data_IF_686278651675
#
_entry.id   IF_686278651675
#
_cell.length_a   1.000
_cell.length_b   1.000
_cell.length_c   1.000
_cell.angle_alpha   90.00
_cell.angle_beta   90.00
_cell.angle_gamma   90.00
#
_symmetry.space_group_name_H-M   'P 1'
#
loop_
_entity.id
_entity.type
_entity.pdbx_description
1 polymer ?
#
# COMPACT_ATOMS: atom_id res chain seq x y z
N UNK A 1 21.87 21.56 -1.58
CA UNK A 1 20.31 21.28 -1.47
C UNK A 1 19.45 22.29 -0.18
N UNK A 2 18.21 22.91 -0.26
CA UNK A 2 17.69 22.66 0.55
C UNK A 2 16.35 21.50 0.72
N UNK A 3 15.91 20.58 1.16
CA UNK A 3 15.64 19.61 1.55
C UNK A 3 14.18 20.31 1.00
N UNK A 4 13.65 18.96 0.12
CA UNK A 4 12.29 19.08 -0.77
C UNK A 4 11.25 18.49 0.59
N UNK A 5 10.26 19.19 1.51
CA UNK A 5 9.50 18.32 1.82
C UNK A 5 8.51 17.82 1.47
N UNK A 6 8.24 16.59 1.19
CA UNK A 6 7.19 15.63 1.14
C UNK A 6 6.29 16.28 1.68
N UNK A 7 5.39 16.29 1.47
CA UNK A 7 3.67 16.83 2.25
C UNK A 7 3.23 15.53 2.86
N UNK A 8 2.73 15.12 3.32
CA UNK A 8 2.40 14.38 5.00
C UNK A 8 0.97 14.48 4.49
N UNK A 9 -0.10 13.69 3.94
CA UNK A 9 -1.64 12.95 4.24
C UNK A 9 -1.11 11.80 5.17
N UNK A 10 -1.61 12.19 6.26
CA UNK A 10 -2.03 11.23 7.64
C UNK A 10 -3.17 10.22 6.84
N UNK A 11 -3.58 9.13 6.19
CA UNK A 11 -4.69 8.20 6.38
C UNK A 11 -4.31 7.72 7.97
N UNK A 12 -5.30 7.73 8.55
CA UNK A 12 -5.11 6.88 10.61
C UNK A 12 -5.47 5.52 9.61
N UNK A 13 -4.44 5.24 10.70
CA UNK A 13 -4.35 3.82 11.41
C UNK A 13 -5.63 3.44 11.64
N UNK A 14 -6.36 2.35 10.84
CA UNK A 14 -7.74 2.13 11.04
C UNK A 14 -7.52 1.10 10.28
N UNK A 15 -7.20 -0.33 10.66
CA UNK A 15 -7.68 -1.63 10.60
C UNK A 15 -7.30 -2.30 11.40
N UNK A 16 -7.84 -3.39 12.36
CA UNK A 16 -8.01 -3.49 14.00
C UNK A 16 -7.52 -4.79 13.53
N UNK A 17 -6.76 -4.85 14.56
CA UNK A 17 -5.90 -6.46 14.40
C UNK A 17 -7.22 -7.55 15.50
N UNK A 18 -8.38 -7.44 15.02
CA UNK A 18 -9.34 -8.09 15.46
C UNK A 18 -9.84 -9.34 14.85
N UNK A 19 -9.61 -9.81 13.75
CA UNK A 19 -9.94 -10.83 13.09
C UNK A 19 -9.41 -11.68 12.70
N UNK A 20 -8.28 -12.40 12.66
CA UNK A 20 -6.70 -13.19 12.24
C UNK A 20 -6.77 -14.35 13.50
N UNK A 21 -7.65 -14.42 14.02
CA UNK A 21 -7.94 -16.24 15.19
C UNK A 21 -9.25 -16.76 14.54
N UNK A 22 -9.43 -17.16 12.96
CA UNK A 22 -10.16 -17.57 12.82
C UNK A 22 -10.51 -19.49 13.34
N UNK A 23 -11.20 -19.80 13.91
CA UNK A 23 -11.18 -21.28 14.52
C UNK A 23 -12.40 -21.90 13.66
N UNK A 24 -11.62 -22.83 12.74
CA UNK A 24 -12.34 -23.72 11.32
C UNK A 24 -13.68 -23.97 12.41
N UNK A 25 -15.01 -23.54 12.32
CA UNK A 25 -16.31 -24.78 11.95
C UNK A 25 -16.86 -25.05 10.64
N UNK A 26 -16.78 -26.07 10.43
CA UNK A 26 -17.26 -26.99 9.18
C UNK A 26 -18.57 -26.72 8.15
N UNK A 27 -18.24 -25.97 7.61
CA UNK A 27 -19.20 -25.93 6.43
C UNK A 27 -19.22 -25.55 4.99
N UNK A 28 -19.61 -26.51 4.43
CA UNK A 28 -19.30 -27.10 3.02
C UNK A 28 -18.86 -26.01 1.90
N UNK A 29 -18.23 -26.39 0.81
CA UNK A 29 -17.95 -25.74 -0.61
C UNK A 29 -17.51 -23.89 0.38
N UNK A 30 -18.75 -23.29 0.24
CA UNK A 30 -18.59 -21.65 0.67
C UNK A 30 -17.88 -21.80 1.81
N UNK A 31 -17.68 -22.60 2.42
CA UNK A 31 -16.72 -22.07 3.83
C UNK A 31 -15.45 -21.78 3.34
N UNK A 32 -15.06 -22.89 2.26
CA UNK A 32 -13.50 -22.75 1.83
C UNK A 32 -13.13 -21.39 0.96
N UNK A 33 -13.96 -20.77 0.31
CA UNK A 33 -13.79 -19.62 -0.17
C UNK A 33 -13.73 -18.91 0.61
N UNK A 34 -14.27 -18.30 2.03
CA UNK A 34 -14.64 -16.97 3.07
C UNK A 34 -13.37 -17.07 4.08
N UNK A 35 -13.08 -18.41 3.64
CA UNK A 35 -11.61 -18.97 4.44
C UNK A 35 -10.50 -18.26 3.83
N UNK A 36 -10.51 -18.20 2.50
CA UNK A 36 -8.82 -18.18 1.71
C UNK A 36 -9.30 -17.06 1.33
N UNK A 37 -10.70 -16.09 1.36
CA UNK A 37 -10.54 -14.66 1.36
C UNK A 37 -9.98 -13.98 2.71
N UNK A 38 -10.37 -14.27 3.42
CA UNK A 38 -9.55 -13.71 4.88
C UNK A 38 -8.29 -14.06 4.83
N UNK A 39 -7.61 -14.98 4.63
CA UNK A 39 -6.28 -15.61 4.50
C UNK A 39 -5.62 -14.68 3.95
N UNK A 40 -5.92 -14.66 2.20
CA UNK A 40 -4.82 -13.36 1.49
C UNK A 40 -5.15 -12.27 2.03
N UNK A 41 -6.21 -11.82 2.40
CA UNK A 41 -6.62 -10.46 3.52
C UNK A 41 -5.55 -10.32 4.27
N UNK A 42 -5.49 -11.11 5.28
CA UNK A 42 -3.92 -10.67 6.27
C UNK A 42 -2.61 -10.82 5.97
N UNK A 43 -2.74 -11.51 4.51
CA UNK A 43 -0.81 -11.72 4.36
C UNK A 43 -0.94 -10.70 3.42
N UNK A 44 -1.84 -10.06 2.84
CA UNK A 44 -2.20 -8.80 2.12
C UNK A 44 -1.70 -7.57 3.32
N UNK A 45 -2.66 -7.14 3.86
CA UNK A 45 -2.18 -6.85 5.34
C UNK A 45 -1.04 -6.55 5.88
N UNK A 46 -0.47 -7.60 6.21
CA UNK A 46 1.31 -7.70 6.73
C UNK A 46 2.06 -6.85 6.20
N UNK A 47 1.80 -7.21 4.56
CA UNK A 47 2.88 -6.96 3.46
C UNK A 47 2.76 -5.51 3.27
N UNK A 48 1.64 -5.07 3.33
CA UNK A 48 0.71 -3.56 2.98
C UNK A 48 1.64 -2.67 4.66
N UNK A 49 1.17 -3.18 5.13
CA UNK A 49 1.78 -2.19 6.80
C UNK A 49 3.45 -2.23 6.77
N UNK A 50 3.80 -3.33 6.26
CA UNK A 50 5.57 -3.14 6.64
C UNK A 50 5.94 -2.27 5.12
N UNK A 51 5.18 -2.22 3.91
CA UNK A 51 5.38 -1.45 3.08
C UNK A 51 5.54 -0.33 3.07
N UNK A 52 4.44 0.15 4.30
CA UNK A 52 4.26 1.76 4.54
C UNK A 52 5.16 2.15 5.57
N UNK A 53 5.87 1.52 6.41
CA UNK A 53 6.87 1.72 7.20
C UNK A 53 7.98 1.91 6.51
N UNK A 54 8.66 1.17 5.54
CA UNK A 54 9.72 1.58 4.65
C UNK A 54 9.48 2.67 4.01
N UNK A 55 8.04 3.37 3.56
CA UNK A 55 7.78 4.35 2.54
C UNK A 55 8.13 5.40 3.58
N UNK A 56 7.67 5.54 4.66
CA UNK A 56 7.34 6.41 5.73
C UNK A 56 8.77 6.71 5.97
N UNK A 57 9.80 5.78 6.11
CA UNK A 57 11.27 6.16 6.72
C UNK A 57 11.87 6.66 5.58
N UNK A 58 11.95 5.98 4.14
CA UNK A 58 12.34 6.59 3.27
C UNK A 58 11.82 8.04 2.99
N UNK A 59 10.68 8.75 3.34
CA UNK A 59 10.44 9.96 3.51
C UNK A 59 11.27 10.59 4.22
N UNK A 60 10.92 10.05 5.74
CA UNK A 60 11.90 10.80 6.65
C UNK A 60 13.59 11.29 6.44
N UNK A 61 14.11 10.38 5.49
CA UNK A 61 15.46 10.46 5.04
C UNK A 61 15.65 11.32 4.07
N UNK A 62 14.36 11.44 2.98
CA UNK A 62 14.39 12.23 1.94
C UNK A 62 14.83 13.32 2.66
N UNK A 63 13.36 13.57 3.57
CA UNK A 63 13.46 15.50 3.87
C UNK A 63 14.41 15.95 4.94
N UNK A 64 15.33 14.61 5.72
CA UNK A 64 17.23 14.83 5.99
C UNK A 64 18.02 15.31 5.14
N UNK A 65 17.77 15.14 3.56
CA UNK A 65 18.84 14.71 2.52
C UNK A 65 19.37 13.57 2.35
N UNK A 66 19.45 12.78 2.95
CA UNK A 66 19.98 11.33 2.87
C UNK A 66 19.59 10.59 1.68
N UNK A 67 19.53 10.88 0.78
CA UNK A 67 18.94 10.45 -0.61
C UNK A 67 18.94 8.93 -1.23
N UNK A 68 20.65 8.65 -0.91
CA UNK A 68 20.78 7.30 -1.19
C UNK A 68 19.83 6.17 0.01
N UNK A 69 19.77 6.26 1.01
CA UNK A 69 18.96 5.76 2.34
C UNK A 69 17.82 5.20 1.84
N UNK A 70 16.89 6.92 1.97
CA UNK A 70 15.80 7.39 1.38
C UNK A 70 15.43 6.16 -0.02
N UNK A 71 16.29 6.48 -1.08
CA UNK A 71 15.95 5.35 -2.63
C UNK A 71 16.20 3.62 -1.72
N UNK A 72 17.22 2.96 -1.07
CA UNK A 72 17.20 2.34 -0.32
C UNK A 72 15.41 1.63 0.25
N UNK A 73 14.72 2.43 0.84
CA UNK A 73 13.61 2.24 1.74
C UNK A 73 12.44 2.27 0.77
N UNK A 74 12.74 3.51 -0.35
CA UNK A 74 11.73 3.35 -1.22
C UNK A 74 11.39 1.96 -2.18
N UNK A 75 12.93 1.39 -2.34
CA UNK A 75 12.90 0.03 -3.01
C UNK A 75 12.24 -1.13 -2.03
N UNK A 76 12.56 -1.18 -0.84
CA UNK A 76 12.06 -2.34 -0.06
C UNK A 76 10.35 -1.92 0.03
N UNK A 77 10.14 -0.94 0.35
CA UNK A 77 8.36 -0.48 0.08
C UNK A 77 7.62 -1.12 -1.49
N UNK A 78 8.55 -0.50 -2.53
CA UNK A 78 7.75 -1.17 -3.66
C UNK A 78 8.16 -3.08 -3.69
N UNK A 79 8.48 -3.08 -2.78
CA UNK A 79 9.06 -5.02 -3.24
C UNK A 79 7.11 -5.06 -2.01
N UNK A 80 7.36 -4.83 -0.52
CA UNK A 80 6.15 -5.21 0.07
C UNK A 80 5.36 -4.73 -0.67
N UNK A 81 5.11 -3.34 -1.03
CA UNK A 81 3.40 -3.45 -1.61
C UNK A 81 3.17 -4.37 -2.65
N UNK A 82 4.34 -4.92 -3.98
CA UNK A 82 4.28 -5.92 -4.80
C UNK A 82 4.04 -6.89 -3.90
N UNK A 83 4.39 -7.52 -3.29
CA UNK A 83 3.75 -8.15 -2.22
C UNK A 83 2.10 -8.67 -1.76
N UNK A 84 2.31 -7.63 -1.20
CA UNK A 84 0.38 -6.53 -1.04
C UNK A 84 -0.69 -7.20 -1.58
N UNK A 85 0.05 -6.64 -2.45
CA UNK A 85 -1.07 -6.51 -4.43
C UNK A 85 -1.13 -7.56 -5.09
N UNK A 86 -0.30 -8.56 -4.59
CA UNK A 86 -0.32 -10.03 -5.26
C UNK A 86 -1.34 -11.09 -4.21
N UNK A 87 -1.45 -10.64 -2.84
CA UNK A 87 -2.19 -11.50 -2.14
C UNK A 87 -3.93 -10.72 -2.07
N UNK A 88 -3.95 -9.15 -2.36
CA UNK A 88 -5.38 -8.72 -2.54
C UNK A 88 -5.78 -9.14 -4.12
N UNK A 89 -5.11 -9.34 -4.80
CA UNK A 89 -5.35 -10.18 -6.39
C UNK A 89 -5.73 -11.58 -5.99
N UNK A 90 -5.05 -12.52 -5.34
CA UNK A 90 -6.06 -13.72 -5.04
C UNK A 90 -7.19 -13.28 -3.68
N UNK A 91 -7.41 -12.69 -2.84
CA UNK A 91 -8.37 -12.02 -2.34
C UNK A 91 -9.44 -11.87 -3.03
N UNK A 92 -8.84 -11.29 -4.13
CA UNK A 92 -10.06 -11.12 -5.19
C UNK A 92 -10.67 -12.01 -5.83
N UNK A 93 -9.97 -13.06 -6.46
CA UNK A 93 -10.04 -14.49 -6.68
C UNK A 93 -11.02 -14.81 -5.77
N UNK A 94 -11.20 -15.13 -4.90
CA UNK A 94 -12.09 -15.60 -3.48
C UNK A 94 -13.54 -14.60 -3.36
N UNK A 95 -13.42 -13.61 -3.68
CA UNK A 95 -14.39 -12.81 -3.81
C UNK A 95 -15.63 -13.25 -4.02
N UNK A 96 -16.77 -13.49 -3.05
CA UNK A 96 -18.32 -13.83 -3.90
C UNK A 96 -19.07 -12.83 -3.93
N UNK A 97 -18.96 -11.55 -2.94
CA UNK A 97 -20.08 -10.27 -3.41
C UNK A 97 -19.23 -9.46 -3.90
N UNK A 98 -20.37 -8.40 -4.45
CA UNK A 98 -19.87 -7.32 -5.27
C UNK A 98 -18.73 -6.38 -4.18
N UNK A 99 -19.12 -6.10 -2.95
CA UNK A 99 -19.00 -5.48 -2.04
C UNK A 99 -17.06 -5.78 -1.71
N UNK A 100 -17.19 -7.44 -1.97
CA UNK A 100 -15.82 -7.78 -1.70
C UNK A 100 -14.58 -7.62 -2.34
N UNK A 101 -15.29 -7.76 -3.80
CA UNK A 101 -14.72 -7.77 -5.02
C UNK A 101 -13.91 -6.61 -5.11
N UNK A 102 -14.96 -5.40 -5.22
CA UNK A 102 -14.68 -3.70 -5.30
C UNK A 102 -13.68 -3.34 -3.88
N UNK A 103 -13.60 -4.07 -2.72
CA UNK A 103 -12.89 -3.95 -1.28
C UNK A 103 -11.40 -4.21 -1.81
N UNK A 104 -11.22 -5.57 -2.57
CA UNK A 104 -9.90 -6.43 -3.14
C UNK A 104 -9.04 -5.05 -4.01
N UNK A 105 -10.00 -5.04 -5.13
CA UNK A 105 -9.87 -3.98 -6.44
C UNK A 105 -9.54 -2.76 -5.65
N UNK A 106 -10.00 -1.92 -4.80
CA UNK A 106 -9.67 -1.33 -4.44
C UNK A 106 -8.10 -1.02 -3.82
N UNK A 107 -7.99 -2.17 -2.97
CA UNK A 107 -6.57 -2.59 -2.23
C UNK A 107 -5.63 -2.68 -3.16
N UNK A 108 -5.85 -3.54 -4.31
CA UNK A 108 -4.66 -4.13 -5.25
C UNK A 108 -4.72 -2.43 -6.16
N UNK A 109 -4.99 -1.71 -6.29
CA UNK A 109 -4.80 -0.31 -7.14
C UNK A 109 -4.26 0.07 -6.27
N UNK A 110 -4.62 0.24 -4.89
CA UNK A 110 -4.07 1.38 -4.30
C UNK A 110 -2.23 0.68 -4.06
N UNK A 111 -2.29 -0.63 -3.93
CA UNK A 111 -0.66 -1.16 -4.23
C UNK A 111 -0.13 -0.53 -5.02
N UNK A 112 -0.51 -0.71 -6.29
CA UNK A 112 0.18 -0.44 -7.65
C UNK A 112 0.44 0.48 -8.30
N UNK A 113 -0.41 1.63 -7.26
CA UNK A 113 -0.28 3.55 -7.35
C UNK A 113 1.41 3.86 -6.74
N UNK A 114 0.80 2.99 -5.48
CA UNK A 114 2.11 3.07 -4.38
C UNK A 114 3.81 2.61 -4.57
N UNK A 115 3.39 1.84 -5.68
CA UNK A 115 4.45 1.21 -6.38
C UNK A 115 4.85 1.96 -7.44
N UNK A 116 4.44 2.57 -7.98
CA UNK A 116 4.50 3.40 -9.00
C UNK A 116 5.41 5.18 -8.37
N UNK A 117 4.83 5.48 -7.09
CA UNK A 117 5.01 6.53 -6.38
C UNK A 117 6.54 6.00 -6.05
N UNK A 118 6.55 4.89 -5.62
CA UNK A 118 8.03 4.30 -5.07
C UNK A 118 8.98 4.69 -5.83
N UNK A 119 8.76 4.50 -7.30
CA UNK A 119 9.38 4.40 -8.62
C UNK A 119 10.14 5.87 -8.63
N UNK A 120 8.69 6.77 -8.78
CA UNK A 120 8.98 8.22 -8.58
C UNK A 120 9.78 8.66 -7.73
N UNK A 121 10.04 8.70 -6.26
CA UNK A 121 10.71 9.15 -5.57
C UNK A 121 12.18 8.23 -6.10
N UNK A 122 12.55 6.66 -6.17
CA UNK A 122 13.77 6.12 -6.12
C UNK A 122 14.32 7.22 -7.84
N UNK A 123 13.77 7.57 -8.61
CA UNK A 123 14.04 8.18 -10.00
C UNK A 123 14.55 9.42 -9.46
N UNK A 124 13.44 10.13 -8.61
CA UNK A 124 13.67 11.35 -8.11
C UNK A 124 15.22 11.67 -7.56
N UNK A 125 15.56 10.73 -6.71
CA UNK A 125 16.77 10.82 -6.07
C UNK A 125 18.02 10.50 -6.68
N UNK A 126 17.66 9.39 -7.37
CA UNK A 126 19.06 9.81 -8.66
C UNK A 126 18.94 11.01 -9.71
N UNK A 127 18.57 11.18 -9.93
CA UNK A 127 18.27 12.19 -10.84
C UNK A 127 19.29 13.54 -10.11
N UNK A 128 18.73 13.99 -8.59
CA UNK A 128 19.15 14.76 -7.58
C UNK A 128 20.43 14.35 -7.39
N UNK A 129 20.85 13.18 -7.61
CA UNK A 129 22.61 12.99 -6.98
C UNK A 129 23.39 13.02 -8.61
N UNK A 130 22.79 13.20 -9.75
CA UNK A 130 23.07 13.54 -10.83
C UNK A 130 23.26 14.92 -11.27
N UNK A 131 22.26 15.59 -10.08
CA UNK A 131 22.51 17.14 -10.42
C UNK A 131 21.26 17.55 -11.75
N UNK A 132 20.64 17.06 -12.23
CA UNK A 132 19.37 16.83 -12.89
C UNK A 132 17.67 17.40 -11.99
N UNK A 133 18.40 19.00 -11.45
CA UNK A 133 17.35 18.69 -10.57
C UNK A 133 15.80 19.29 -11.35
N UNK A 134 16.14 19.02 -12.84
CA UNK A 134 14.43 19.08 -13.47
C UNK A 134 13.98 17.69 -13.75
N UNK A 135 14.58 16.98 -14.02
CA UNK A 135 14.32 15.31 -13.90
C UNK A 135 13.93 15.05 -12.66
N UNK A 136 14.71 15.47 -11.69
CA UNK A 136 14.42 15.35 -10.16
C UNK A 136 12.99 15.44 -9.70
N UNK A 137 12.78 17.00 -10.12
CA UNK A 137 11.52 17.44 -9.56
C UNK A 137 10.18 16.89 -10.50
N UNK A 138 10.25 16.58 -11.55
CA UNK A 138 9.43 16.42 -11.92
C UNK A 138 8.99 14.93 -11.30
N UNK A 139 9.91 14.07 -11.47
CA UNK A 139 9.89 12.77 -11.20
C UNK A 139 9.10 12.59 -9.21
N UNK A 140 9.45 13.75 -9.02
CA UNK A 140 9.37 13.88 -6.94
C UNK A 140 8.00 14.38 -7.17
N UNK A 141 7.38 15.68 -7.96
CA UNK A 141 5.75 15.90 -8.11
C UNK A 141 5.28 14.68 -8.72
N UNK A 142 5.36 13.96 -9.74
CA UNK A 142 4.38 12.59 -10.21
C UNK A 142 4.50 11.53 -8.78
N UNK A 143 6.07 11.51 -8.29
CA UNK A 143 5.58 10.91 -7.00
C UNK A 143 4.49 11.02 -5.88
N UNK A 144 4.24 12.22 -5.66
CA UNK A 144 3.30 13.09 -4.88
C UNK A 144 2.30 13.07 -5.41
N UNK A 145 1.66 13.22 -6.44
CA UNK A 145 0.65 12.82 -6.65
C UNK A 145 0.31 11.41 -7.03
N UNK A 146 0.56 10.31 -7.61
CA UNK A 146 0.32 9.64 -7.46
C UNK A 146 0.21 8.92 -5.56
N UNK A 147 0.87 9.41 -4.37
CA UNK A 147 0.70 9.26 -3.04
C UNK A 147 -1.00 9.60 -2.74
N UNK A 148 -1.35 10.83 -3.37
CA UNK A 148 -1.99 11.90 -2.99
C UNK A 148 -3.72 11.25 -4.13
N UNK A 149 -3.81 10.07 -5.16
CA UNK A 149 -4.16 9.07 -5.77
C UNK A 149 -4.47 8.01 -5.16
N UNK A 150 -3.38 7.31 -4.37
CA UNK A 150 -3.53 5.90 -3.54
C UNK A 150 -4.25 6.57 -2.22
N UNK A 151 -3.91 7.83 -1.48
CA UNK A 151 -4.98 8.32 -0.40
C UNK A 151 -6.73 8.10 -0.59
N UNK A 152 -6.95 8.60 -1.79
CA UNK A 152 -8.58 8.14 -2.08
C UNK A 152 -9.06 6.94 -2.52
N UNK A 153 -7.91 6.13 -3.01
CA UNK A 153 -8.52 4.45 -3.30
C UNK A 153 -8.06 3.61 -1.95
N UNK A 154 -7.01 3.97 -0.82
CA UNK A 154 -7.37 3.67 0.62
C UNK A 154 -8.67 4.30 1.06
N UNK A 155 -9.47 5.34 0.97
CA UNK A 155 -10.53 5.77 1.61
C UNK A 155 -11.73 4.96 1.18
N UNK A 156 -11.56 4.72 -0.03
CA UNK A 156 -12.32 4.47 -1.00
C UNK A 156 -12.49 2.62 -0.55
N UNK A 157 -11.18 1.82 -0.24
CA UNK A 157 -11.42 0.70 0.23
C UNK A 157 -12.15 0.52 1.53
N UNK A 158 -11.83 1.50 3.02
CA UNK A 158 -12.68 1.80 4.08
C UNK A 158 -13.80 1.89 4.08
N UNK A 159 -14.76 2.25 3.32
CA UNK A 159 -16.24 2.36 2.32
C UNK A 159 -16.24 0.79 2.12
N UNK A 160 -15.36 0.43 1.71
CA UNK A 160 -16.16 -0.85 0.74
C UNK A 160 -15.44 -1.98 1.94
N UNK A 161 -15.25 -2.32 3.01
CA UNK A 161 -14.76 -2.91 3.61
C UNK A 161 -15.96 -3.97 4.12
N UNK A 162 -15.97 -5.56 3.88
CA UNK A 162 -17.41 -6.34 3.97
C UNK A 162 -17.80 -6.02 5.33
N UNK A 163 -19.10 -6.23 6.05
CA UNK A 163 -19.70 -5.91 6.99
C UNK A 163 -19.10 -7.16 7.69
N UNK A 164 -18.92 -7.91 6.96
CA UNK A 164 -18.68 -9.44 8.14
C UNK A 164 -17.54 -9.17 8.72
N UNK A 165 -16.32 -8.06 7.76
CA UNK A 165 -15.01 -8.55 8.46
C UNK A 165 -14.47 -7.61 9.43
N UNK A 166 -15.91 -6.28 9.47
CA UNK A 166 -15.47 -5.11 10.31
C UNK A 166 -15.45 -5.23 11.63
N UNK A 167 -15.77 -6.95 12.31
CA UNK A 167 -15.47 -7.20 13.44
C UNK A 167 -17.11 -7.00 14.36
N UNK A 168 -17.75 -8.22 14.91
CA UNK A 168 -18.96 -7.99 15.71
C UNK A 168 -18.49 -7.39 16.65
#
# INVERSE_FOLDING_TARGET
MKPKTIAFMIILSIIMTSGCTFSSQDTGESGDTGIRYVEEYCQGLEHHLSAKEYFDAGTDLWDSGDLDRAIDQYQESKREYSIAGAHYMKMKDHASEWNELNFAESLTMYTDTMINASNCFILAGNEYRENDETAGDQYFMDGQRLVSQSSVMLNRSLELIPEWLKGS
#
